data_IF_282063989207
#
_entry.id   IF_282063989207
#
_cell.length_a   1.000
_cell.length_b   1.000
_cell.length_c   1.000
_cell.angle_alpha   90.00
_cell.angle_beta   90.00
_cell.angle_gamma   90.00
#
_symmetry.space_group_name_H-M   'P 1'
#
loop_
_entity.id
_entity.type
_entity.pdbx_description
1 polymer ?
#
# COMPACT_ATOMS: atom_id res chain seq x y z
N UNK A 1 3.84 9.64 5.94
CA UNK A 1 3.20 8.73 6.15
C UNK A 1 2.69 8.23 7.55
N UNK A 2 1.43 7.09 7.99
CA UNK A 2 0.94 7.22 8.86
C UNK A 2 1.10 5.79 8.68
N UNK A 3 1.78 4.86 9.68
CA UNK A 3 1.84 3.30 9.53
C UNK A 3 1.07 3.05 11.11
N UNK A 4 0.21 2.44 11.01
CA UNK A 4 -1.09 1.61 11.89
C UNK A 4 -1.04 0.32 12.62
N UNK A 5 -0.11 -0.72 11.78
CA UNK A 5 -0.16 -2.08 12.34
C UNK A 5 0.86 -2.59 11.24
N UNK A 6 1.91 -3.09 11.84
CA UNK A 6 3.13 -3.85 11.37
C UNK A 6 2.80 -5.49 11.92
N UNK A 7 2.53 -6.57 10.98
CA UNK A 7 2.78 -7.93 11.01
C UNK A 7 4.37 -8.16 10.78
N UNK A 8 5.19 -8.58 11.52
CA UNK A 8 6.53 -8.57 11.82
C UNK A 8 6.99 -9.94 11.16
N UNK A 9 6.23 -10.89 10.22
CA UNK A 9 6.88 -11.24 9.65
C UNK A 9 5.41 -12.31 8.69
N UNK A 10 5.31 -13.13 7.97
CA UNK A 10 4.64 -13.15 6.40
C UNK A 10 5.58 -14.02 5.81
N UNK A 11 4.99 -15.48 4.93
CA UNK A 11 5.57 -16.08 4.33
C UNK A 11 4.58 -16.07 2.68
N UNK A 12 3.47 -15.39 3.16
CA UNK A 12 2.28 -15.27 2.41
C UNK A 12 2.11 -14.32 1.73
N UNK A 13 2.44 -13.13 2.38
CA UNK A 13 1.93 -11.58 1.90
C UNK A 13 2.91 -11.25 0.99
N UNK A 14 4.25 -11.77 0.47
CA UNK A 14 5.19 -11.72 -0.89
C UNK A 14 5.46 -13.08 -1.04
N UNK A 15 4.64 -13.32 -2.05
CA UNK A 15 5.34 -14.77 -3.30
C UNK A 15 7.11 -14.61 -3.13
N UNK A 16 7.03 -16.13 -2.50
CA UNK A 16 8.58 -16.36 -2.68
C UNK A 16 9.60 -15.70 -1.87
N UNK A 17 9.35 -15.18 -0.84
CA UNK A 17 10.01 -14.22 -0.16
C UNK A 17 9.23 -14.28 1.25
N UNK A 18 10.49 -14.27 2.17
CA UNK A 18 10.25 -13.83 4.04
C UNK A 18 10.14 -12.45 4.20
N UNK A 19 8.81 -12.12 4.54
CA UNK A 19 8.34 -10.68 4.51
C UNK A 19 8.00 -10.20 5.70
N UNK A 20 8.23 -8.58 6.19
CA UNK A 20 6.76 -8.33 6.84
C UNK A 20 5.84 -7.41 6.33
N UNK A 21 4.33 -7.25 6.95
CA UNK A 21 3.73 -6.28 5.93
C UNK A 21 3.18 -5.19 7.32
N UNK A 22 3.67 -4.04 6.28
CA UNK A 22 2.87 -2.36 7.09
C UNK A 22 1.56 -2.10 6.62
N UNK A 23 0.77 -1.93 7.41
CA UNK A 23 -0.62 -0.91 6.80
C UNK A 23 -0.56 0.03 7.27
N UNK A 24 -0.29 0.74 6.29
CA UNK A 24 -1.19 2.63 6.40
C UNK A 24 -2.54 2.93 6.33
N UNK A 25 -2.39 3.91 7.12
CA UNK A 25 -3.85 4.41 7.74
C UNK A 25 -4.43 5.18 6.68
N UNK A 26 -5.77 5.29 6.58
CA UNK A 26 -6.39 6.03 5.62
C UNK A 26 -6.56 4.83 4.52
N UNK A 27 -8.05 5.75 3.63
CA UNK A 27 -7.91 5.03 2.24
C UNK A 27 -9.17 5.62 1.57
N UNK A 28 -8.87 6.19 0.46
CA UNK A 28 -9.64 7.07 -0.25
C UNK A 28 -11.06 5.77 -0.87
N UNK A 29 -11.39 5.16 -0.34
CA UNK A 29 -12.41 4.12 -0.63
C UNK A 29 -13.14 4.05 0.20
N UNK A 30 -14.56 3.66 0.52
CA UNK A 30 -15.03 2.97 1.52
C UNK A 30 -16.35 1.77 1.21
N UNK A 31 -15.61 0.49 0.95
CA UNK A 31 -15.92 -0.38 0.59
C UNK A 31 -16.21 -1.30 1.92
N UNK A 32 -17.81 -1.35 1.23
CA UNK A 32 -18.29 -2.06 2.02
C UNK A 32 -18.04 -3.89 2.91
N UNK A 33 -17.27 -4.30 2.11
CA UNK A 33 -16.49 -5.64 2.13
C UNK A 33 -15.18 -5.39 2.75
N UNK A 34 -14.61 -4.13 3.35
CA UNK A 34 -13.30 -4.12 3.69
C UNK A 34 -13.02 -4.70 5.18
N UNK A 35 -11.86 -5.60 4.70
CA UNK A 35 -11.60 -6.35 5.92
C UNK A 35 -10.82 -5.81 7.03
N UNK A 36 -10.29 -4.22 6.33
CA UNK A 36 -9.24 -3.35 7.04
C UNK A 36 -10.22 -2.30 7.90
N UNK A 37 -11.19 -2.74 7.65
CA UNK A 37 -11.99 -1.26 8.09
C UNK A 37 -11.31 -0.03 9.13
N UNK A 38 -11.30 -0.64 10.21
CA UNK A 38 -10.52 0.00 11.23
C UNK A 38 -8.28 0.81 10.79
N UNK A 39 -8.52 0.27 9.85
CA UNK A 39 -7.16 1.12 9.24
C UNK A 39 -8.08 2.66 8.38
N UNK A 40 -9.24 2.39 7.82
CA UNK A 40 -10.27 3.29 7.39
C UNK A 40 -10.86 4.48 7.70
N UNK A 41 -11.22 3.79 8.77
CA UNK A 41 -12.80 4.32 9.71
C UNK A 41 -11.77 4.65 11.04
N UNK A 42 -12.26 5.63 11.66
CA UNK A 42 -11.76 6.69 12.79
C UNK A 42 -10.38 6.03 12.88
N UNK A 43 -9.20 6.46 12.10
CA UNK A 43 -8.13 6.36 11.94
C UNK A 43 -7.47 6.87 13.32
N UNK A 44 -8.27 8.03 13.74
CA UNK A 44 -7.30 8.90 15.08
C UNK A 44 -7.26 8.29 16.09
N UNK A 45 -8.35 7.12 16.42
CA UNK A 45 -8.29 6.03 17.56
C UNK A 45 -7.17 5.67 17.67
N UNK A 46 -6.97 5.10 16.43
CA UNK A 46 -5.27 3.80 16.49
C UNK A 46 -4.33 4.44 16.54
N UNK A 47 -3.40 3.84 17.42
CA UNK A 47 -2.37 4.14 17.44
C UNK A 47 -1.31 3.79 16.69
N UNK A 48 -0.78 5.44 15.88
CA UNK A 48 0.77 4.63 15.19
C UNK A 48 1.76 4.43 15.60
N UNK A 49 2.57 4.13 14.98
CA UNK A 49 3.96 3.11 14.70
C UNK A 49 5.07 3.99 14.27
N UNK A 50 5.25 5.15 15.14
CA UNK A 50 6.80 6.08 14.39
C UNK A 50 7.21 5.20 13.25
N UNK A 51 7.81 5.92 12.76
CA UNK A 51 8.67 5.69 11.38
C UNK A 51 9.99 5.14 11.75
N UNK A 52 10.52 6.06 13.06
CA UNK A 52 12.49 5.50 13.53
C UNK A 52 11.42 4.24 14.01
N UNK A 53 10.45 3.61 14.61
CA UNK A 53 10.68 1.94 15.13
C UNK A 53 10.42 1.45 13.72
N UNK A 54 9.85 1.89 13.19
CA UNK A 54 9.44 1.08 11.73
C UNK A 54 11.13 0.39 10.91
N UNK A 55 12.05 1.47 11.01
CA UNK A 55 13.16 1.40 10.39
C UNK A 55 14.03 1.25 11.23
N UNK A 56 13.96 0.84 12.40
CA UNK A 56 14.93 0.38 13.39
C UNK A 56 14.43 -0.81 13.31
N UNK A 57 13.54 -1.70 13.23
CA UNK A 57 12.99 -3.11 12.98
C UNK A 57 13.32 -3.85 12.36
N UNK A 58 13.38 -2.69 10.58
CA UNK A 58 13.68 -3.21 9.23
C UNK A 58 15.51 -3.24 9.45
N UNK A 59 16.00 -2.48 10.15
CA UNK A 59 17.80 -2.18 10.31
C UNK A 59 18.07 -4.01 10.96
N UNK A 60 17.20 -4.01 11.61
CA UNK A 60 17.66 -5.59 12.90
C UNK A 60 16.95 -6.71 12.04
N UNK A 61 16.26 -6.73 11.34
CA UNK A 61 15.83 -7.75 10.25
C UNK A 61 16.39 -8.22 8.98
N UNK A 62 18.09 -7.58 8.71
CA UNK A 62 18.34 -7.35 7.54
C UNK A 62 19.17 -8.73 7.76
N UNK A 63 19.02 -9.21 6.41
CA UNK A 63 19.48 -10.38 6.13
C UNK A 63 18.52 -11.81 6.57
N UNK A 64 17.29 -11.54 7.12
CA UNK A 64 16.40 -12.72 7.60
C UNK A 64 15.31 -11.89 6.97
N UNK A 65 14.39 -11.11 6.47
CA UNK A 65 13.69 -10.76 5.52
C UNK A 65 14.39 -10.09 4.17
N UNK A 66 13.16 -10.90 2.96
CA UNK A 66 13.74 -10.38 2.17
C UNK A 66 13.72 -9.24 1.31
N UNK A 67 11.72 -9.02 2.05
CA UNK A 67 10.75 -7.74 1.07
C UNK A 67 10.02 -6.87 2.49
N UNK A 68 9.61 -6.28 1.91
CA UNK A 68 8.34 -5.87 2.86
C UNK A 68 6.99 -5.64 1.71
N UNK A 69 6.22 -5.83 2.62
CA UNK A 69 4.32 -5.58 1.98
C UNK A 69 3.95 -4.62 2.16
N UNK A 70 3.70 -3.38 1.52
CA UNK A 70 3.35 -1.91 2.02
C UNK A 70 2.04 -2.12 1.31
N UNK A 71 1.06 -2.37 2.69
CA UNK A 71 -0.19 -2.56 2.49
C UNK A 71 -1.08 -1.52 3.49
N UNK A 72 -2.81 -1.87 3.84
CA UNK A 72 -3.22 -0.62 4.91
C UNK A 72 -4.72 -0.59 4.17
N UNK A 73 -5.49 0.26 4.55
CA UNK A 73 -6.01 1.52 3.79
C UNK A 73 -5.74 1.71 1.97
N UNK A 74 -5.07 2.27 1.70
CA UNK A 74 -4.76 3.18 1.10
C UNK A 74 -3.28 3.66 0.98
N UNK A 75 -2.14 3.18 0.42
CA UNK A 75 -0.79 3.62 0.82
C UNK A 75 -0.51 4.75 0.13
N UNK A 76 -0.63 4.62 -1.20
CA UNK A 76 -0.65 5.81 -2.31
C UNK A 76 -1.50 7.35 -2.42
N UNK A 77 -2.08 7.27 -1.02
CA UNK A 77 -2.77 8.27 -0.39
C UNK A 77 -1.49 9.17 0.51
N UNK A 78 -0.52 8.49 1.11
CA UNK A 78 0.13 9.30 2.36
C UNK A 78 0.97 9.69 1.29
N UNK A 79 1.53 10.83 2.19
CA UNK A 79 2.40 11.77 1.97
C UNK A 79 3.95 11.04 2.75
N UNK A 80 4.67 11.52 1.53
CA UNK A 80 6.08 11.16 1.77
C UNK A 80 6.28 9.97 1.84
N UNK A 81 5.08 8.85 0.66
CA UNK A 81 5.85 7.48 0.27
C UNK A 81 7.31 7.15 0.00
N UNK A 82 7.61 8.25 -1.19
CA UNK A 82 8.51 7.94 -2.13
C UNK A 82 9.75 8.07 -1.33
N UNK A 83 9.95 8.72 -0.67
CA UNK A 83 10.84 9.02 0.98
C UNK A 83 10.91 7.62 1.21
N UNK A 84 10.08 7.00 1.68
CA UNK A 84 10.16 5.93 2.56
C UNK A 84 10.56 4.87 1.73
N UNK A 85 9.56 4.35 0.95
CA UNK A 85 10.25 3.18 0.25
C UNK A 85 11.41 3.43 -0.76
N UNK A 86 12.66 4.65 -0.94
CA UNK A 86 13.68 5.26 -1.41
C UNK A 86 14.32 4.48 0.12
N UNK A 87 14.15 4.40 1.31
CA UNK A 87 14.63 4.43 2.04
C UNK A 87 14.93 2.65 2.58
N UNK A 88 13.51 1.96 2.07
CA UNK A 88 13.44 1.05 2.27
C UNK A 88 14.74 -0.16 1.94
N UNK A 89 14.55 0.65 0.08
CA UNK A 89 15.18 -0.12 -0.83
C UNK A 89 16.95 0.08 -0.60
N UNK A 90 17.33 1.43 0.43
CA UNK A 90 18.53 1.56 0.70
C UNK A 90 19.45 0.42 1.73
N UNK A 91 17.72 0.37 2.71
CA UNK A 91 18.22 -1.14 3.60
C UNK A 91 18.17 -2.70 2.97
N UNK A 92 18.18 -2.81 1.25
CA UNK A 92 18.47 -3.89 0.60
C UNK A 92 17.12 -4.47 0.52
N UNK A 93 16.06 -4.10 0.99
CA UNK A 93 14.60 -4.85 0.65
C UNK A 93 14.35 -4.90 -0.41
N UNK A 94 13.25 -5.72 -1.01
CA UNK A 94 12.62 -5.86 -2.00
C UNK A 94 11.04 -5.18 -1.47
N UNK A 95 10.48 -4.72 -2.54
CA UNK A 95 8.98 -3.77 -1.83
C UNK A 95 7.89 -4.13 -2.86
N UNK A 96 7.01 -4.77 -2.17
CA UNK A 96 5.69 -5.72 -2.78
C UNK A 96 4.70 -4.11 -2.23
N UNK A 97 3.68 -3.76 -3.15
CA UNK A 97 3.13 -2.72 -3.15
C UNK A 97 1.62 -3.09 -3.14
N UNK A 98 0.43 -2.86 -2.52
CA UNK A 98 -0.92 -3.68 -2.43
C UNK A 98 -1.27 -2.20 -2.43
N UNK A 99 -2.41 -1.79 -3.59
CA UNK A 99 -3.16 -0.62 -3.85
C UNK A 99 -4.38 -0.42 -4.78
N UNK A 100 -5.25 0.10 -4.66
CA UNK A 100 -6.79 -0.22 -5.23
C UNK A 100 -6.51 0.79 -6.65
N UNK A 101 -5.24 1.46 -6.49
CA UNK A 101 -5.01 1.75 -7.93
C UNK A 101 -5.50 3.09 -8.68
N UNK A 102 -6.25 3.98 -7.71
CA UNK A 102 -6.53 5.09 -7.60
C UNK A 102 -5.95 6.39 -7.78
N UNK A 103 -4.38 5.90 -7.98
CA UNK A 103 -3.05 6.95 -8.04
C UNK A 103 -2.50 6.75 -8.99
N UNK A 104 -2.91 6.57 -10.47
CA UNK A 104 -1.77 5.96 -11.69
C UNK A 104 -0.80 6.65 -11.96
N UNK A 105 -0.77 7.91 -12.09
CA UNK A 105 0.57 8.86 -12.19
C UNK A 105 1.34 8.84 -11.09
N UNK A 106 1.11 8.56 -9.98
CA UNK A 106 1.78 8.43 -9.00
C UNK A 106 2.53 7.43 -8.82
N UNK A 107 1.75 6.40 -8.57
CA UNK A 107 2.20 5.17 -9.07
C UNK A 107 3.02 4.17 -10.49
N UNK A 108 2.95 4.95 -11.34
CA UNK A 108 3.77 4.93 -12.49
C UNK A 108 5.00 5.61 -12.19
N UNK A 109 5.19 6.58 -11.71
CA UNK A 109 5.94 7.45 -11.11
C UNK A 109 6.88 6.40 -10.39
N UNK A 110 6.82 5.88 -8.88
CA UNK A 110 7.20 5.20 -7.72
C UNK A 110 7.43 4.30 -8.99
N UNK A 111 7.13 3.31 -10.02
CA UNK A 111 7.54 1.86 -10.37
C UNK A 111 8.64 2.36 -11.59
N UNK A 112 8.96 3.67 -12.21
CA UNK A 112 9.55 3.73 -13.19
C UNK A 112 11.12 4.75 -12.32
N UNK A 113 10.69 4.30 -11.12
CA UNK A 113 12.11 5.07 -10.40
C UNK A 113 12.30 3.97 -9.50
N UNK A 114 12.28 2.57 -9.59
CA UNK A 114 12.34 1.02 -9.43
C UNK A 114 12.63 1.19 -7.59
N UNK A 115 11.18 2.21 -7.29
CA UNK A 115 10.92 1.58 -5.58
C UNK A 115 10.18 0.60 -5.22
N UNK A 116 9.53 -0.20 -6.26
CA UNK A 116 8.93 -0.94 -5.92
C UNK A 116 9.23 -2.05 -6.92
N UNK A 117 9.27 -3.02 -6.33
CA UNK A 117 9.60 -4.79 -6.87
C UNK A 117 8.63 -5.31 -7.77
N UNK A 118 7.27 -5.06 -6.79
CA UNK A 118 6.24 -6.10 -7.09
C UNK A 118 4.76 -4.93 -6.91
N UNK A 119 3.80 -4.79 -7.79
CA UNK A 119 2.42 -4.31 -7.44
C UNK A 119 1.24 -5.25 -7.38
N UNK A 120 0.94 -5.58 -6.20
CA UNK A 120 -0.79 -5.90 -6.63
C UNK A 120 -1.32 -4.93 -6.33
N UNK A 121 -2.10 -4.90 -7.62
CA UNK A 121 -3.49 -3.90 -7.97
C UNK A 121 -4.69 -4.55 -7.79
N UNK A 122 -6.17 -4.20 -7.30
CA UNK A 122 -6.99 -4.38 -6.72
C UNK A 122 -7.98 -3.45 -7.82
N UNK A 123 -8.35 -4.76 -9.01
CA UNK A 123 -9.44 -4.34 -9.63
C UNK A 123 -10.74 -4.92 -8.76
N UNK A 124 -11.85 -3.75 -8.26
CA UNK A 124 -12.68 -4.10 -7.90
C UNK A 124 -14.04 -4.36 -8.20
N UNK A 125 -14.59 -3.60 -9.44
CA UNK A 125 -15.61 -3.84 -10.78
C UNK A 125 -15.61 -3.59 -11.64
N UNK A 126 -16.09 -4.13 -12.63
CA UNK A 126 -16.56 -3.22 -13.87
C UNK A 126 -16.18 -1.55 -13.51
N UNK A 127 -16.13 -1.17 -14.48
CA UNK A 127 -16.30 0.79 -14.90
C UNK A 127 -17.59 1.25 -14.08
N UNK A 128 -18.70 0.43 -14.43
CA UNK A 128 -20.42 1.23 -14.42
C UNK A 128 -20.62 0.81 -12.99
N UNK A 129 -20.04 -0.23 -12.52
CA UNK A 129 -20.14 -0.31 -10.86
C UNK A 129 -19.42 0.12 -10.31
N UNK A 130 -17.89 0.72 -10.10
CA UNK A 130 -17.12 0.73 -9.65
C UNK A 130 -17.13 1.63 -8.36
N UNK A 131 -17.71 2.70 -8.48
CA UNK A 131 -18.44 3.73 -7.43
C UNK A 131 -18.85 3.19 -6.63
N UNK A 132 -20.20 2.46 -6.90
CA UNK A 132 -20.88 1.93 -6.42
C UNK A 132 -19.98 1.48 -5.10
N UNK A 133 -19.75 -0.02 -5.78
CA UNK A 133 -18.78 -0.90 -5.26
C UNK A 133 -17.40 -0.69 -4.04
N UNK A 134 -16.72 0.55 -4.37
CA UNK A 134 -16.06 1.28 -3.43
C UNK A 134 -16.88 2.50 -2.38
N UNK A 135 -17.90 2.28 -2.70
CA UNK A 135 -18.55 3.30 -1.81
C UNK A 135 -18.21 4.68 -1.84
N UNK A 136 -17.91 5.01 -3.70
CA UNK A 136 -18.32 6.68 -3.47
C UNK A 136 -19.53 6.87 -4.35
N UNK A 137 -20.35 7.95 -4.23
CA UNK A 137 -20.94 8.16 -5.54
C UNK A 137 -20.82 8.54 -6.72
N UNK A 138 -21.59 8.25 -7.84
CA UNK A 138 -20.88 8.06 -9.39
C UNK A 138 -20.79 9.73 -9.77
N UNK A 139 -20.68 10.62 -9.30
CA UNK A 139 -20.29 11.81 -9.37
C UNK A 139 -18.57 12.56 -9.71
N UNK A 140 -18.14 11.59 -9.07
CA UNK A 140 -16.46 12.05 -9.06
C UNK A 140 -15.35 10.91 -9.40
N UNK A 141 -16.25 9.96 -10.95
CA UNK A 141 -15.66 8.80 -11.03
C UNK A 141 -14.61 9.10 -12.79
N UNK A 142 -14.38 10.42 -13.22
CA UNK A 142 -13.51 10.20 -14.55
C UNK A 142 -12.43 9.78 -13.78
N UNK A 143 -12.37 8.91 -13.22
CA UNK A 143 -10.74 8.32 -13.45
C UNK A 143 -10.25 7.93 -14.39
N UNK A 144 -8.88 8.29 -14.96
CA UNK A 144 -8.01 7.81 -15.89
C UNK A 144 -7.73 6.52 -15.61
N UNK A 145 -8.25 5.26 -15.54
CA UNK A 145 -8.19 4.10 -15.39
C UNK A 145 -7.73 3.29 -17.35
N UNK A 146 -6.60 4.03 -17.62
CA UNK A 146 -6.05 3.54 -18.98
C UNK A 146 -5.30 2.42 -17.98
N UNK A 147 -5.65 1.33 -18.12
CA UNK A 147 -4.83 -0.20 -18.25
C UNK A 147 -3.91 -0.06 -19.63
N UNK A 148 -3.39 0.93 -19.73
CA UNK A 148 -2.47 0.80 -21.13
C UNK A 148 -1.23 -0.07 -20.47
N UNK A 149 -1.79 -1.40 -21.29
CA UNK A 149 -0.55 -2.40 -21.33
C UNK A 149 0.74 -2.68 -20.08
N UNK A 150 -0.10 -2.92 -19.29
CA UNK A 150 1.24 -3.62 -18.34
C UNK A 150 0.87 -5.14 -18.60
N UNK A 151 1.70 -5.11 -19.81
CA UNK A 151 2.35 -7.07 -20.27
C UNK A 151 3.64 -6.45 -20.77
#
# INVERSE_FOLDING_TARGET
>A
MVIQCLKKFSLLDYPGKAACTLFTAGCNFRCPYCCNAPLVVNTHENKEIPLKDIYRYLENCRGLLDGICLSGGEPMIQHGIEDFLGRVRELGYEVRLETNGSFPDKLRKIVSEGLVSYVAMDIKNSMESYGKTVGIEDTIWEMSVRVSNFC
#
